data_IF_370808254850
#
_entry.id   IF_370808254850
#
_cell.length_a   1.000
_cell.length_b   1.000
_cell.length_c   1.000
_cell.angle_alpha   90.00
_cell.angle_beta   90.00
_cell.angle_gamma   90.00
#
_symmetry.space_group_name_H-M   'P 1'
#
loop_
_entity.id
_entity.type
_entity.pdbx_description
1 polymer ?
#
# COMPACT_ATOMS: atom_id res chain seq x y z
N UNK A 1 -41.93 -15.41 13.94
CA UNK A 1 -41.12 -16.17 13.54
C UNK A 1 -40.42 -14.88 12.48
N UNK A 2 -40.92 -14.21 11.96
CA UNK A 2 -40.51 -12.85 11.07
C UNK A 2 -39.21 -12.21 11.71
N UNK A 3 -39.73 -11.46 13.20
CA UNK A 3 -39.11 -10.64 14.23
C UNK A 3 -37.79 -10.73 14.20
N UNK A 4 -37.95 -12.29 14.71
CA UNK A 4 -36.44 -13.33 14.78
C UNK A 4 -35.36 -13.17 13.61
N UNK A 5 -36.29 -13.18 12.49
CA UNK A 5 -35.26 -13.32 11.15
C UNK A 5 -34.71 -12.07 10.62
N UNK A 6 -35.70 -10.65 10.89
CA UNK A 6 -35.37 -9.62 10.78
C UNK A 6 -34.11 -9.51 11.50
N UNK A 7 -33.96 -9.81 13.04
CA UNK A 7 -33.15 -9.63 14.05
C UNK A 7 -31.60 -10.03 13.48
N UNK A 8 -31.98 -11.64 13.04
CA UNK A 8 -30.24 -12.32 12.34
C UNK A 8 -29.94 -11.32 11.47
N UNK A 9 -30.71 -10.93 10.33
CA UNK A 9 -29.99 -10.80 9.37
C UNK A 9 -29.48 -9.37 9.30
N UNK A 10 -30.33 -8.29 10.30
CA UNK A 10 -29.56 -7.11 11.02
C UNK A 10 -28.33 -7.31 11.34
N UNK A 11 -28.09 -8.26 12.12
CA UNK A 11 -27.08 -8.79 13.15
C UNK A 11 -26.14 -8.94 11.84
N UNK A 12 -26.13 -10.04 10.63
CA UNK A 12 -25.42 -10.47 9.35
C UNK A 12 -24.84 -8.88 8.45
N UNK A 13 -25.33 -8.60 8.59
CA UNK A 13 -25.18 -7.22 7.63
C UNK A 13 -24.29 -6.52 8.97
N UNK A 14 -24.22 -6.53 9.63
CA UNK A 14 -23.31 -5.69 10.53
C UNK A 14 -21.94 -6.22 10.51
N UNK A 15 -21.91 -7.48 10.42
CA UNK A 15 -20.32 -8.22 10.68
C UNK A 15 -19.80 -7.81 9.13
N UNK A 16 -20.50 -7.68 8.37
CA UNK A 16 -19.90 -7.70 6.89
C UNK A 16 -19.60 -6.58 6.60
N UNK A 17 -19.73 -5.11 7.46
CA UNK A 17 -19.29 -3.88 7.26
C UNK A 17 -18.15 -4.06 7.66
N UNK A 18 -17.38 -4.68 8.69
CA UNK A 18 -16.18 -4.80 9.10
C UNK A 18 -14.83 -5.21 8.17
N UNK A 19 -15.62 -5.30 6.99
CA UNK A 19 -14.40 -6.36 5.88
C UNK A 19 -13.51 -5.06 4.86
N UNK A 20 -13.79 -3.70 5.23
CA UNK A 20 -12.83 -2.31 4.30
C UNK A 20 -11.67 -3.20 4.49
N UNK A 21 -11.11 -3.23 3.44
CA UNK A 21 -9.08 -3.63 3.73
C UNK A 21 -8.25 -2.67 4.50
N UNK A 22 -7.74 -2.53 5.34
CA UNK A 22 -6.61 -1.33 5.34
C UNK A 22 -5.25 -1.88 4.63
N UNK A 23 -5.43 -1.05 3.57
CA UNK A 23 -3.94 -1.25 3.49
C UNK A 23 -2.72 -0.44 3.61
N UNK A 24 -3.12 0.19 5.02
CA UNK A 24 -2.23 1.10 5.63
C UNK A 24 -2.27 2.38 4.95
N UNK A 25 -1.26 3.29 5.63
CA UNK A 25 -0.48 4.87 5.10
C UNK A 25 1.10 4.99 5.10
N UNK A 26 1.70 5.24 4.09
CA UNK A 26 2.66 6.14 4.28
C UNK A 26 2.33 7.33 5.26
N UNK A 27 3.24 7.38 6.54
CA UNK A 27 3.44 8.75 6.86
C UNK A 27 4.25 10.08 6.27
N UNK A 28 3.60 11.28 6.83
CA UNK A 28 4.44 12.01 6.06
C UNK A 28 6.14 12.13 6.51
N UNK A 29 7.18 12.65 5.78
CA UNK A 29 8.91 12.69 6.10
C UNK A 29 8.50 14.02 7.06
N UNK A 30 8.82 13.81 8.06
CA UNK A 30 9.02 14.53 9.42
C UNK A 30 10.30 15.19 9.48
N UNK A 31 10.63 16.42 9.86
CA UNK A 31 11.31 17.35 9.91
C UNK A 31 12.54 17.60 10.60
N UNK A 32 12.87 16.42 10.94
CA UNK A 32 14.09 15.73 11.56
C UNK A 32 15.01 14.51 10.77
N UNK A 33 13.58 14.05 10.31
CA UNK A 33 13.92 12.91 9.32
C UNK A 33 14.67 14.25 7.51
N UNK A 34 13.93 15.09 7.14
CA UNK A 34 14.57 15.88 6.21
C UNK A 34 15.72 16.20 6.40
N UNK A 35 16.41 16.82 7.68
CA UNK A 35 17.27 17.68 8.19
C UNK A 35 18.30 16.44 8.26
N UNK A 36 18.12 15.12 8.69
CA UNK A 36 19.24 13.88 9.16
C UNK A 36 19.90 12.92 8.26
N UNK A 37 18.54 12.67 6.80
CA UNK A 37 18.71 11.56 6.29
C UNK A 37 19.79 11.95 5.22
N UNK A 38 20.69 10.63 5.53
CA UNK A 38 21.84 10.71 4.07
C UNK A 38 21.39 10.51 2.93
N UNK A 39 21.97 10.62 1.65
CA UNK A 39 22.07 9.88 1.09
C UNK A 39 21.20 8.12 0.25
N UNK A 40 22.30 7.74 1.45
CA UNK A 40 21.46 6.32 1.28
C UNK A 40 20.55 6.08 1.77
N UNK A 41 20.14 6.37 2.59
CA UNK A 41 18.77 6.44 3.86
C UNK A 41 17.70 6.78 3.07
N UNK A 42 17.89 8.27 2.18
CA UNK A 42 16.59 8.77 1.42
C UNK A 42 16.64 7.21 0.29
N UNK A 43 17.36 6.68 0.07
CA UNK A 43 17.22 5.96 -1.65
C UNK A 43 16.67 4.35 -0.55
N UNK A 44 16.90 4.30 0.51
CA UNK A 44 16.22 3.03 1.15
C UNK A 44 15.27 3.08 1.50
N UNK A 45 14.47 4.34 1.58
CA UNK A 45 12.93 5.10 2.48
C UNK A 45 12.87 5.01 0.86
N UNK A 46 12.71 5.61 -0.31
CA UNK A 46 12.50 5.10 -1.75
C UNK A 46 12.09 4.12 -1.49
N UNK A 47 12.70 3.05 -1.75
CA UNK A 47 12.61 1.24 -1.37
C UNK A 47 12.19 0.91 -1.02
N UNK A 48 11.60 1.31 0.28
CA UNK A 48 10.54 0.91 1.06
C UNK A 48 8.93 1.24 0.91
N UNK A 49 9.03 2.68 0.38
CA UNK A 49 7.34 3.01 -0.53
C UNK A 49 7.28 2.33 -1.86
N UNK A 50 8.20 2.13 -2.22
CA UNK A 50 8.38 1.00 -3.66
C UNK A 50 7.61 -0.33 -3.15
N UNK A 51 8.22 -0.84 -2.32
CA UNK A 51 7.42 -1.95 -1.85
C UNK A 51 6.42 -2.20 -1.29
N UNK A 52 6.04 -0.68 -0.36
CA UNK A 52 4.45 -0.23 -0.23
C UNK A 52 3.57 -0.72 -1.31
N UNK A 53 4.01 0.42 -2.46
CA UNK A 53 3.08 0.34 -3.63
C UNK A 53 2.74 -0.88 -4.29
N UNK A 54 4.23 -1.54 -4.23
CA UNK A 54 3.88 -3.28 -4.97
C UNK A 54 3.25 -3.77 -4.21
N UNK A 55 2.91 -4.02 -2.62
CA UNK A 55 2.30 -5.16 -1.93
C UNK A 55 1.01 -4.31 -1.91
N UNK A 56 0.62 -3.21 -1.76
CA UNK A 56 -0.64 -2.87 -2.20
C UNK A 56 -1.24 -2.99 -3.35
N UNK A 57 -0.47 -2.91 -4.78
CA UNK A 57 -1.00 -3.02 -5.91
C UNK A 57 -1.05 -4.99 -6.31
N UNK A 58 -0.29 -5.51 -5.40
CA UNK A 58 -0.60 -7.19 -5.39
C UNK A 58 -1.83 -7.45 -4.35
N UNK A 59 -2.29 -7.24 -2.84
CA UNK A 59 -3.21 -7.39 -2.37
C UNK A 59 -4.42 -7.26 -3.30
N UNK A 60 -4.52 -5.92 -4.23
CA UNK A 60 -5.69 -5.14 -5.29
C UNK A 60 -6.12 -6.60 -6.09
N UNK A 61 -4.67 -6.54 -6.39
CA UNK A 61 -5.07 -7.59 -7.76
C UNK A 61 -6.02 -8.84 -7.31
N UNK A 62 -5.36 -9.49 -6.02
CA UNK A 62 -6.36 -10.62 -5.52
C UNK A 62 -7.95 -10.14 -5.42
N UNK A 63 -8.05 -8.58 -4.88
CA UNK A 63 -9.37 -8.09 -4.77
C UNK A 63 -10.50 -8.16 -5.49
N UNK A 64 -9.56 -7.27 -6.60
CA UNK A 64 -10.52 -7.22 -7.95
C UNK A 64 -10.68 -8.23 -8.83
N UNK A 65 -10.49 -9.32 -8.75
CA UNK A 65 -10.74 -11.23 -9.37
C UNK A 65 -11.49 -10.89 -8.35
N UNK A 66 -11.62 -10.90 -7.08
CA UNK A 66 -12.62 -11.89 -6.25
C UNK A 66 -14.00 -10.45 -6.13
N UNK A 67 -13.72 -9.47 -6.40
CA UNK A 67 -15.06 -8.37 -6.11
C UNK A 67 -15.70 -8.43 -7.70
N UNK A 68 -15.02 -9.10 -8.98
CA UNK A 68 -16.26 -8.98 -10.19
C UNK A 68 -17.39 -9.92 -9.25
N UNK A 69 -17.28 -11.01 -8.48
CA UNK A 69 -18.30 -12.17 -7.72
C UNK A 69 -19.00 -11.45 -7.08
N UNK A 70 -19.23 -10.13 -6.20
CA UNK A 70 -20.15 -10.27 -5.11
C UNK A 70 -20.94 -8.90 -5.11
N UNK A 71 -21.52 -8.61 -5.66
CA UNK A 71 -22.11 -6.69 -5.59
C UNK A 71 -21.30 -5.45 -5.61
N UNK A 72 -22.15 -4.56 -6.97
CA UNK A 72 -21.26 -3.40 -7.28
C UNK A 72 -21.41 -2.24 -6.36
N UNK A 73 -21.27 -2.63 -5.03
CA UNK A 73 -21.10 -1.34 -3.92
C UNK A 73 -19.86 -1.55 -3.21
N UNK A 74 -19.22 -3.17 -2.70
CA UNK A 74 -18.33 -3.14 -1.98
C UNK A 74 -16.49 -2.90 -2.54
N UNK A 75 -16.71 -2.78 -3.73
CA UNK A 75 -15.76 -2.39 -4.74
C UNK A 75 -15.71 -1.47 -4.45
N UNK A 76 -15.94 -0.19 -3.90
CA UNK A 76 -16.28 1.03 -4.37
C UNK A 76 -15.25 1.60 -3.02
N UNK A 77 -15.59 1.27 -1.95
CA UNK A 77 -14.94 1.50 -0.88
C UNK A 77 -13.59 0.67 -0.68
N UNK A 78 -13.17 -0.46 -1.49
CA UNK A 78 -11.81 -1.07 -1.47
C UNK A 78 -10.99 -0.31 -2.71
N UNK A 79 -11.96 0.37 -3.59
CA UNK A 79 -10.51 1.58 -4.81
C UNK A 79 -10.38 2.25 -3.83
N UNK A 80 -11.36 3.37 -2.89
CA UNK A 80 -11.22 4.16 -2.17
C UNK A 80 -10.14 4.36 -1.34
N UNK A 81 -9.72 2.93 -1.10
CA UNK A 81 -9.38 2.65 0.33
C UNK A 81 -8.05 2.53 -0.44
N UNK A 82 -7.44 2.18 -1.47
CA UNK A 82 -6.85 1.71 -2.24
C UNK A 82 -5.93 2.79 -3.12
N UNK A 83 -6.92 3.94 -3.47
CA UNK A 83 -6.48 5.37 -3.87
C UNK A 83 -5.93 5.76 -2.94
N UNK A 84 -6.78 6.37 -1.22
CA UNK A 84 -5.68 6.94 -0.30
C UNK A 84 -4.49 6.25 0.10
N UNK A 85 -4.16 4.95 -0.16
CA UNK A 85 -2.80 4.33 0.41
C UNK A 85 -2.24 4.73 -0.55
N UNK A 86 -2.60 4.75 -2.16
CA UNK A 86 -1.72 5.41 -2.94
C UNK A 86 -1.32 6.74 -2.86
N UNK A 87 -2.42 7.29 -2.70
CA UNK A 87 -1.68 8.87 -2.50
C UNK A 87 -0.63 9.05 -1.21
N UNK A 88 -0.82 8.16 -0.28
CA UNK A 88 0.26 8.57 0.89
C UNK A 88 1.59 8.06 0.38
N UNK A 89 1.29 6.99 -0.20
CA UNK A 89 2.84 6.65 -1.03
C UNK A 89 3.70 7.79 -2.02
N UNK A 90 2.66 8.04 -2.70
CA UNK A 90 3.22 9.66 -3.55
C UNK A 90 3.49 10.50 -2.63
N UNK A 91 2.81 10.93 -1.85
CA UNK A 91 3.36 12.12 -1.35
C UNK A 91 3.78 11.96 -0.38
N UNK A 92 4.74 10.91 0.43
CA UNK A 92 5.80 10.42 0.61
C UNK A 92 6.95 10.84 -0.20
N UNK A 93 6.79 10.12 -1.18
CA UNK A 93 7.62 9.69 -2.65
C UNK A 93 7.87 11.12 -3.23
N UNK A 94 7.16 11.80 -3.02
CA UNK A 94 7.23 13.63 -3.41
C UNK A 94 8.20 14.29 -2.60
N UNK A 95 8.11 14.13 -1.59
CA UNK A 95 8.99 14.39 -0.20
C UNK A 95 10.37 14.09 0.26
N UNK A 96 10.49 12.86 -0.51
CA UNK A 96 11.66 11.64 -0.65
C UNK A 96 12.37 12.48 -1.45
N UNK A 97 11.82 12.66 -2.44
CA UNK A 97 12.80 13.41 -3.80
C UNK A 97 12.83 14.78 -3.30
N UNK A 98 12.41 15.35 -2.65
CA UNK A 98 11.98 17.20 -2.43
C UNK A 98 14.16 16.94 -1.50
N UNK A 99 13.64 15.95 -0.34
CA UNK A 99 14.47 15.73 0.41
C UNK A 99 16.22 15.47 -0.55
N UNK A 100 16.27 14.59 -1.62
CA UNK A 100 17.15 13.78 -2.29
C UNK A 100 17.58 15.11 -2.86
N UNK A 101 16.66 15.98 -3.81
CA UNK A 101 17.08 16.78 -4.64
C UNK A 101 18.14 18.52 -3.82
N UNK A 102 17.33 18.38 -2.41
CA UNK A 102 17.70 19.22 -1.63
C UNK A 102 19.52 19.19 -1.25
N UNK A 103 19.75 17.49 -1.23
CA UNK A 103 21.18 17.39 -0.89
C UNK A 103 21.79 16.68 -2.18
N UNK A 104 21.40 17.21 -3.13
CA UNK A 104 22.51 16.08 -4.80
C UNK A 104 23.03 15.20 -4.54
N UNK A 105 21.59 14.36 -4.19
CA UNK A 105 21.52 12.82 -4.60
C UNK A 105 22.14 12.73 -5.93
N UNK A 106 23.04 12.35 -6.14
CA UNK A 106 22.74 11.66 -7.52
C UNK A 106 21.76 10.14 -7.60
N UNK A 107 20.78 10.30 -8.40
CA UNK A 107 19.71 9.34 -8.65
C UNK A 107 20.20 7.92 -8.97
N UNK A 108 21.18 7.25 -8.35
CA UNK A 108 21.64 5.84 -8.13
C UNK A 108 19.80 5.23 -7.85
N UNK A 109 18.82 5.10 -8.91
CA UNK A 109 18.06 4.33 -8.64
C UNK A 109 18.41 2.70 -8.45
N UNK A 110 18.09 2.34 -7.43
CA UNK A 110 18.70 1.10 -6.46
C UNK A 110 18.70 0.15 -7.48
N UNK A 111 19.82 -0.30 -7.48
CA UNK A 111 20.61 -1.10 -8.40
C UNK A 111 19.98 -2.43 -8.63
N UNK A 112 19.18 -2.62 -9.52
CA UNK A 112 18.12 -4.20 -9.13
C UNK A 112 18.92 -5.02 -10.02
N UNK A 113 20.10 -4.73 -10.00
CA UNK A 113 20.83 -5.85 -10.39
C UNK A 113 21.46 -7.50 -8.99
N UNK A 114 21.04 -6.90 -7.71
CA UNK A 114 21.32 -8.16 -6.61
C UNK A 114 20.27 -8.88 -5.76
N UNK A 115 18.61 -9.11 -6.64
CA UNK A 115 17.89 -9.84 -6.59
C UNK A 115 17.63 -11.36 -7.79
N UNK A 116 18.11 -11.83 -8.67
CA UNK A 116 18.15 -12.39 -9.07
C UNK A 116 19.53 -14.10 -8.57
N UNK A 117 18.58 -14.05 -6.80
CA UNK A 117 19.31 -15.55 -6.86
C UNK A 117 18.93 -16.86 -7.52
N UNK A 118 20.05 -17.23 -8.08
CA UNK A 118 19.62 -18.14 -9.03
C UNK A 118 18.92 -19.34 -8.40
N UNK A 119 17.55 -19.61 -8.66
CA UNK A 119 17.01 -20.96 -8.51
C UNK A 119 18.14 -22.52 -8.00
N UNK A 120 18.06 -22.87 -7.09
CA UNK A 120 18.51 -23.77 -6.44
C UNK A 120 17.78 -25.09 -7.13
N UNK A 121 18.19 -25.75 -7.96
CA UNK A 121 17.35 -26.66 -8.56
C UNK A 121 18.45 -27.93 -7.76
N UNK A 122 18.20 -29.26 -7.83
CA UNK A 122 18.48 -30.33 -7.03
C UNK A 122 19.02 -30.38 -5.15
N UNK A 123 17.94 -31.19 -4.73
CA UNK A 123 18.53 -32.38 -4.45
C UNK A 123 16.92 -33.31 -5.10
#
# INVERSE_FOLDING_TARGET
MLTRIISGVLCAAALAGCATKNYGRQGTLTDYEKTTMTCREIQLEQAKVQGFVDHVNKESEFDGRSVLSFLGDFGIGNLMEKDSAMKSATDRTAQLQTAANQRGCTSAAPDQKAQSAPTSQAR
#
